data_IF_422666017745
#
_entry.id   IF_422666017745
#
_cell.length_a   1.000
_cell.length_b   1.000
_cell.length_c   1.000
_cell.angle_alpha   90.00
_cell.angle_beta   90.00
_cell.angle_gamma   90.00
#
_symmetry.space_group_name_H-M   'P 1'
#
loop_
_entity.id
_entity.type
_entity.pdbx_description
1 polymer ?
#
# COMPACT_ATOMS: atom_id res chain seq x y z
N UNK A 1 -15.18 15.80 -2.32
CA UNK A 1 -14.81 15.11 -1.36
C UNK A 1 -14.31 13.90 -1.62
N UNK A 2 -12.81 13.43 -1.59
CA UNK A 2 -12.17 12.38 -1.17
C UNK A 2 -12.56 11.06 -0.04
N UNK A 3 -13.31 10.12 -0.39
CA UNK A 3 -13.65 9.33 0.73
C UNK A 3 -12.51 8.07 0.17
N UNK A 4 -11.76 7.60 1.21
CA UNK A 4 -11.06 6.85 1.47
C UNK A 4 -11.84 5.60 2.50
N UNK A 5 -12.35 4.70 1.58
CA UNK A 5 -13.14 4.00 3.16
C UNK A 5 -12.05 3.04 3.42
N UNK A 6 -12.75 3.04 4.90
CA UNK A 6 -12.43 2.25 6.42
C UNK A 6 -12.36 0.70 5.64
N UNK A 7 -11.15 0.20 4.85
CA UNK A 7 -11.10 -0.73 4.56
C UNK A 7 -10.11 -0.64 3.24
N UNK A 8 -9.64 -0.05 2.66
CA UNK A 8 -8.33 0.18 1.52
C UNK A 8 -7.50 -0.71 2.17
N UNK A 9 -7.17 -1.97 2.47
CA UNK A 9 -6.37 -2.34 2.96
C UNK A 9 -5.03 -2.82 1.65
N UNK A 10 -5.38 -2.18 0.69
CA UNK A 10 -4.54 -2.18 -0.70
C UNK A 10 -3.65 -0.66 -0.42
N UNK A 11 -4.24 -0.02 -0.54
CA UNK A 11 -3.49 1.51 0.21
C UNK A 11 -2.46 1.45 1.31
N UNK A 12 -2.68 0.62 2.33
CA UNK A 12 -1.83 0.22 3.35
C UNK A 12 -0.70 -0.51 2.99
N UNK A 13 -0.98 -1.14 1.91
CA UNK A 13 0.49 -2.33 0.79
C UNK A 13 1.07 -1.36 0.24
N UNK A 14 0.28 -0.61 -0.45
CA UNK A 14 1.00 0.46 -1.30
C UNK A 14 2.24 1.34 -0.30
N UNK A 15 1.35 1.71 0.57
CA UNK A 15 2.38 2.83 1.61
C UNK A 15 3.20 1.78 2.45
N UNK A 16 3.26 0.56 3.01
CA UNK A 16 3.92 -0.36 3.59
C UNK A 16 5.29 -0.25 2.29
N UNK A 17 4.70 -0.83 1.23
CA UNK A 17 5.92 -0.95 -0.01
C UNK A 17 6.57 0.30 -0.21
N UNK A 18 6.16 1.36 -0.29
CA UNK A 18 6.95 2.68 -0.10
C UNK A 18 8.05 2.96 1.17
N UNK A 19 7.72 2.43 2.40
CA UNK A 19 8.15 2.86 3.32
C UNK A 19 9.16 1.87 3.45
N UNK A 20 9.43 0.81 2.82
CA UNK A 20 10.46 -0.22 2.59
C UNK A 20 11.62 0.32 1.82
N UNK A 21 11.29 1.18 0.42
CA UNK A 21 11.93 1.46 -0.67
C UNK A 21 12.85 3.06 -0.23
N UNK A 22 11.99 3.43 0.49
CA UNK A 22 12.63 4.44 1.47
C UNK A 22 13.96 4.29 2.55
N UNK A 23 13.04 3.39 3.41
CA UNK A 23 14.36 3.18 4.51
C UNK A 23 15.93 2.56 3.79
N UNK A 24 15.65 1.19 2.98
CA UNK A 24 16.65 0.96 2.77
C UNK A 24 17.13 1.59 1.13
N UNK A 25 16.67 2.43 0.65
CA UNK A 25 17.12 2.56 -0.95
C UNK A 25 17.22 4.24 -0.49
N UNK A 26 16.73 5.21 0.40
CA UNK A 26 16.59 6.65 0.47
C UNK A 26 17.46 7.03 1.98
N UNK A 27 16.52 6.73 2.93
CA UNK A 27 17.13 7.23 4.10
C UNK A 27 18.85 6.53 4.52
N UNK A 28 18.66 5.08 4.31
CA UNK A 28 20.15 4.40 4.99
C UNK A 28 21.01 4.49 3.47
N UNK A 29 21.13 4.80 2.37
CA UNK A 29 21.52 4.86 1.26
C UNK A 29 22.40 6.22 0.81
N UNK A 30 24.23 5.53 1.16
CA UNK A 30 24.85 6.67 0.59
C UNK A 30 25.25 6.67 -0.29
N UNK A 31 24.48 7.30 -1.33
CA UNK A 31 24.71 7.75 -3.12
C UNK A 31 25.18 9.13 -3.25
N UNK A 32 26.39 8.61 -4.17
CA UNK A 32 27.65 9.50 -4.91
C UNK A 32 26.79 10.73 -5.52
N UNK A 33 25.81 10.06 -6.63
CA UNK A 33 24.87 11.44 -6.90
C UNK A 33 23.76 10.51 -7.60
N UNK A 34 22.73 11.39 -8.40
CA UNK A 34 21.10 10.64 -8.38
C UNK A 34 20.65 9.42 -9.62
N UNK A 35 22.18 9.46 -10.34
CA UNK A 35 21.92 8.25 -11.45
C UNK A 35 22.53 6.88 -10.72
N UNK A 36 23.04 6.78 -9.17
CA UNK A 36 23.65 6.08 -8.14
C UNK A 36 22.25 5.62 -7.80
N UNK A 37 21.62 6.51 -7.29
CA UNK A 37 20.31 6.37 -6.60
C UNK A 37 19.20 5.48 -7.63
N UNK A 38 19.20 5.92 -9.06
CA UNK A 38 18.26 5.73 -9.94
C UNK A 38 18.33 4.21 -9.73
N UNK A 39 19.93 3.90 -10.25
CA UNK A 39 20.10 2.53 -10.53
C UNK A 39 19.87 1.26 -9.38
N UNK A 40 19.84 1.97 -8.27
CA UNK A 40 20.16 0.93 -6.92
C UNK A 40 18.57 1.24 -6.80
N UNK A 41 17.63 2.12 -6.83
CA UNK A 41 16.41 1.79 -6.58
C UNK A 41 15.82 0.93 -7.77
N UNK A 42 15.97 0.96 -9.38
CA UNK A 42 15.71 -0.15 -10.22
C UNK A 42 16.06 -0.98 -9.85
N UNK A 43 17.30 -1.58 -9.30
CA UNK A 43 17.83 -2.88 -8.57
C UNK A 43 16.68 -3.03 -7.88
N UNK A 44 16.66 -2.74 -6.95
CA UNK A 44 15.93 -2.97 -5.21
C UNK A 44 14.60 -3.56 -5.93
N UNK A 45 13.99 -2.64 -6.75
CA UNK A 45 12.44 -2.59 -7.70
C UNK A 45 12.65 -4.44 -8.21
N UNK A 46 13.42 -4.91 -9.35
CA UNK A 46 13.70 -5.98 -9.68
C UNK A 46 13.97 -7.05 -8.24
N UNK A 47 14.20 -7.03 -7.63
CA UNK A 47 14.84 -7.88 -6.31
C UNK A 47 13.64 -8.15 -5.89
N UNK A 48 12.59 -7.19 -5.19
CA UNK A 48 11.58 -7.50 -4.94
C UNK A 48 10.34 -7.82 -5.10
N UNK A 49 10.56 -7.76 -7.08
CA UNK A 49 9.55 -8.62 -7.91
C UNK A 49 9.58 -9.78 -8.03
N UNK A 50 11.00 -10.28 -7.68
CA UNK A 50 11.33 -11.89 -8.28
C UNK A 50 11.66 -12.25 -7.41
N UNK A 51 11.22 -11.80 -5.46
CA UNK A 51 10.96 -12.53 -4.35
C UNK A 51 10.01 -12.15 -3.45
N UNK A 52 8.86 -11.81 -3.97
CA UNK A 52 7.96 -10.63 -3.58
C UNK A 52 7.47 -10.87 -2.07
N UNK A 53 7.45 -10.46 -1.41
CA UNK A 53 7.00 -10.67 0.15
C UNK A 53 5.73 -10.15 0.34
N UNK A 54 4.67 -11.01 -0.12
CA UNK A 54 3.39 -11.06 -0.35
C UNK A 54 2.72 -10.18 1.47
N UNK A 55 2.03 -9.17 1.39
CA UNK A 55 1.42 -9.10 2.79
C UNK A 55 0.15 -10.08 2.94
N UNK A 56 0.19 -10.38 4.11
CA UNK A 56 -0.94 -11.52 4.19
C UNK A 56 -2.37 -10.82 4.29
N UNK A 57 -3.27 -10.93 3.60
CA UNK A 57 -4.41 -10.41 3.67
C UNK A 57 -5.38 -11.04 4.86
N UNK A 58 -6.08 -10.26 5.91
CA UNK A 58 -6.48 -10.73 6.97
C UNK A 58 -7.61 -11.03 6.63
N UNK A 59 -8.29 -10.03 6.10
CA UNK A 59 -9.81 -9.54 5.60
C UNK A 59 -10.05 -10.65 4.28
N UNK A 60 -10.90 -11.60 4.30
CA UNK A 60 -11.23 -12.24 3.20
C UNK A 60 -12.43 -11.16 2.06
N UNK A 61 -12.62 -11.51 0.64
CA UNK A 61 -13.08 -10.79 -0.20
C UNK A 61 -14.44 -10.65 0.29
N UNK A 62 -15.46 -11.63 0.87
CA UNK A 62 -16.94 -11.87 1.76
C UNK A 62 -17.11 -10.33 2.69
N UNK A 63 -15.99 -10.50 3.43
CA UNK A 63 -15.65 -10.07 5.03
C UNK A 63 -15.75 -7.82 4.03
N UNK A 64 -14.74 -7.74 3.28
CA UNK A 64 -14.93 -6.54 2.63
C UNK A 64 -16.15 -6.23 1.82
N UNK A 65 -16.71 -7.01 0.94
CA UNK A 65 -18.01 -6.59 1.22
C UNK A 65 -19.13 -6.58 2.08
N UNK A 66 -19.43 -7.10 2.85
CA UNK A 66 -20.01 -7.14 4.13
C UNK A 66 -19.90 -5.84 4.66
N UNK A 67 -18.73 -5.67 5.15
CA UNK A 67 -18.65 -4.61 5.33
C UNK A 67 -19.03 -3.02 4.99
N UNK A 68 -18.66 -3.62 3.59
CA UNK A 68 -18.98 -2.24 2.36
C UNK A 68 -20.83 -1.79 2.20
N UNK A 69 -21.55 -3.66 2.52
CA UNK A 69 -22.91 -3.26 2.44
C UNK A 69 -23.23 -2.70 3.75
N UNK A 70 -22.74 -2.63 4.85
CA UNK A 70 -23.58 -2.31 5.95
C UNK A 70 -22.78 -0.61 6.29
N UNK A 71 -21.85 -0.33 5.50
CA UNK A 71 -21.33 0.83 5.71
C UNK A 71 -22.67 2.08 4.62
N UNK A 72 -22.91 1.38 3.52
CA UNK A 72 -24.27 1.66 2.34
C UNK A 72 -25.47 1.70 3.43
N UNK A 73 -25.59 1.04 4.23
CA UNK A 73 -26.71 0.74 5.08
C UNK A 73 -26.86 1.66 5.71
N UNK A 74 -25.53 1.94 6.18
CA UNK A 74 -25.88 3.27 7.60
C UNK A 74 -25.74 4.34 6.60
N UNK A 75 -25.11 4.90 5.92
CA UNK A 75 -24.91 6.43 4.91
C UNK A 75 -26.28 6.60 4.34
N UNK A 76 -27.14 5.55 3.31
CA UNK A 76 -28.05 5.69 2.95
C UNK A 76 -29.46 6.08 4.33
N UNK A 77 -29.12 5.36 5.03
CA UNK A 77 -30.69 5.55 6.49
C UNK A 77 -30.28 7.21 7.12
N UNK A 78 -28.58 7.95 6.85
CA UNK A 78 -28.53 8.97 7.61
C UNK A 78 -29.13 10.39 6.12
N UNK A 79 -30.34 10.30 5.51
CA UNK A 79 -31.22 11.06 5.21
C UNK A 79 -32.01 11.99 5.96
N UNK A 80 -31.56 13.52 6.25
CA UNK A 80 -32.29 14.73 6.19
C UNK A 80 -33.43 14.27 7.58
#
# INVERSE_FOLDING_TARGET
MHFTPTGSSWINQVERWFGFLADQKVRRGAHKNVQALEADIRSWVKHWNADPKPFIWTKTAEEILDSLAQFCRRISGAGH
#
